data_IF_764879607312
#
_entry.id   IF_764879607312
#
_cell.length_a   1.000
_cell.length_b   1.000
_cell.length_c   1.000
_cell.angle_alpha   90.00
_cell.angle_beta   90.00
_cell.angle_gamma   90.00
#
_symmetry.space_group_name_H-M   'P 1'
#
loop_
_entity.id
_entity.type
_entity.pdbx_description
1 polymer ?
#
# COMPACT_ATOMS: atom_id res chain seq x y z
N UNK A 1 7.13 0.72 6.30
CA UNK A 1 5.57 0.06 6.27
C UNK A 1 5.40 -0.45 4.70
N UNK A 2 4.13 -0.88 4.87
CA UNK A 2 3.35 -1.50 3.50
C UNK A 2 2.87 -0.31 2.72
N UNK A 3 2.35 0.48 3.93
CA UNK A 3 1.75 2.00 3.11
C UNK A 3 2.22 3.39 2.98
N UNK A 4 3.94 2.92 3.43
CA UNK A 4 4.99 3.98 2.96
C UNK A 4 5.30 3.79 1.92
N UNK A 5 5.63 2.34 1.34
CA UNK A 5 5.95 1.97 0.24
C UNK A 5 4.69 2.30 -1.23
N UNK A 6 3.44 2.40 -1.11
CA UNK A 6 2.46 2.42 -1.56
C UNK A 6 2.45 3.62 -1.85
N UNK A 7 2.38 4.70 -0.73
CA UNK A 7 2.60 5.77 -0.85
C UNK A 7 3.50 6.80 -1.88
N UNK A 8 4.79 6.32 -1.85
CA UNK A 8 5.82 6.39 -3.15
C UNK A 8 5.03 6.49 -4.69
N UNK A 9 4.63 4.81 -4.38
CA UNK A 9 3.86 5.15 -6.10
C UNK A 9 2.80 6.48 -5.92
N UNK A 10 2.23 6.70 -5.34
CA UNK A 10 0.96 7.27 -5.88
C UNK A 10 1.39 8.77 -5.68
N UNK A 11 2.31 9.29 -4.57
CA UNK A 11 3.27 10.42 -4.96
C UNK A 11 3.77 10.59 -6.50
N UNK A 12 4.45 9.78 -6.77
CA UNK A 12 5.06 9.55 -8.12
C UNK A 12 3.75 9.94 -9.33
N UNK A 13 2.53 8.90 -8.88
CA UNK A 13 1.65 9.57 -10.08
C UNK A 13 0.95 11.12 -9.98
N UNK A 14 0.98 11.78 -8.56
CA UNK A 14 0.64 13.27 -8.71
C UNK A 14 1.96 13.90 -9.08
N UNK A 15 2.95 13.40 -8.91
CA UNK A 15 4.38 14.16 -9.56
C UNK A 15 4.41 14.45 -11.26
N UNK A 16 3.72 12.98 -11.72
CA UNK A 16 3.57 13.08 -13.08
C UNK A 16 2.58 13.68 -13.67
N UNK A 17 1.98 13.91 -13.23
CA UNK A 17 0.19 14.66 -12.87
C UNK A 17 0.86 15.94 -13.23
N UNK A 18 1.25 16.54 -12.10
CA UNK A 18 1.47 18.02 -11.45
C UNK A 18 3.18 18.26 -11.60
N UNK A 19 4.19 18.76 -12.11
CA UNK A 19 5.60 18.37 -11.85
C UNK A 19 6.12 19.64 -11.26
N UNK A 20 4.73 20.22 -11.18
CA UNK A 20 5.34 21.87 -10.42
C UNK A 20 4.33 21.81 -9.21
N UNK A 21 4.03 20.71 -8.52
CA UNK A 21 3.41 20.73 -6.94
C UNK A 21 4.22 20.91 -6.32
N UNK A 22 3.25 22.05 -5.23
CA UNK A 22 4.45 21.67 -3.71
C UNK A 22 4.31 20.41 -2.95
N UNK A 23 5.10 19.84 -2.12
CA UNK A 23 5.30 18.40 -1.33
C UNK A 23 3.84 18.53 -0.95
N UNK A 24 3.09 19.25 0.10
CA UNK A 24 1.52 19.20 0.59
C UNK A 24 0.53 19.04 -0.50
N UNK A 25 0.42 19.28 -1.64
CA UNK A 25 0.11 18.85 -3.03
C UNK A 25 0.40 17.25 -3.30
N UNK A 26 1.64 16.45 -3.08
CA UNK A 26 2.03 15.17 -3.41
C UNK A 26 1.33 14.38 -1.97
N UNK A 27 1.30 15.37 -0.67
CA UNK A 27 0.82 13.85 -0.17
C UNK A 27 -0.12 13.25 -0.35
N UNK A 28 0.12 12.05 0.14
CA UNK A 28 -1.34 10.95 -0.31
C UNK A 28 -2.51 10.85 0.89
N UNK A 29 -4.02 11.16 0.42
CA UNK A 29 -4.89 11.36 1.08
C UNK A 29 -5.38 10.62 1.08
N UNK A 30 -6.72 10.03 1.68
CA UNK A 30 -7.42 8.82 2.19
C UNK A 30 -7.75 8.00 0.37
N UNK A 31 -8.37 8.54 -0.39
CA UNK A 31 -9.21 8.11 -1.53
C UNK A 31 -8.24 8.08 -2.93
N UNK A 32 -7.30 8.73 -2.77
CA UNK A 32 -6.60 9.07 -4.09
C UNK A 32 -5.91 7.68 -4.94
N UNK A 33 -5.88 6.56 -3.92
CA UNK A 33 -5.46 5.04 -4.75
C UNK A 33 -7.22 4.87 -5.75
N UNK A 34 -7.80 5.20 -5.07
CA UNK A 34 -9.26 4.99 -5.97
C UNK A 34 -9.79 6.23 -6.74
N UNK A 35 -9.20 7.06 -6.99
CA UNK A 35 -9.54 8.29 -7.94
C UNK A 35 -8.60 8.73 -8.37
N UNK A 36 -6.85 8.93 -8.83
CA UNK A 36 -6.07 8.89 -9.43
C UNK A 36 -5.84 7.70 -10.40
N UNK A 37 -5.27 8.12 -11.86
CA UNK A 37 -4.73 7.55 -12.99
C UNK A 37 -3.92 6.07 -12.26
N UNK A 38 -4.56 4.78 -12.43
CA UNK A 38 -3.78 3.59 -12.23
C UNK A 38 -3.20 3.13 -13.18
N UNK A 39 -2.90 3.65 -14.49
CA UNK A 39 -2.52 3.15 -15.63
C UNK A 39 -0.80 3.57 -16.01
N UNK A 40 -0.32 3.69 -14.80
CA UNK A 40 1.05 4.01 -14.96
C UNK A 40 2.39 2.88 -13.69
N UNK A 41 3.28 2.57 -14.64
CA UNK A 41 3.72 1.34 -14.32
C UNK A 41 4.50 1.96 -13.10
N UNK A 42 5.19 1.31 -12.55
CA UNK A 42 5.80 0.93 -11.24
C UNK A 42 7.13 1.95 -11.29
N UNK A 43 8.04 1.80 -12.61
CA UNK A 43 9.14 2.51 -13.05
C UNK A 43 8.69 3.88 -13.68
N UNK A 44 7.47 3.99 -14.21
CA UNK A 44 7.17 5.54 -14.59
C UNK A 44 6.90 6.37 -13.48
N UNK A 45 6.21 6.04 -12.54
CA UNK A 45 5.57 6.35 -11.48
C UNK A 45 7.27 6.95 -10.35
N UNK A 46 7.73 5.68 -9.71
CA UNK A 46 8.95 6.18 -9.14
C UNK A 46 9.96 7.27 -9.95
N UNK A 47 10.13 7.25 -11.25
CA UNK A 47 10.96 7.76 -12.12
C UNK A 47 10.83 9.66 -11.71
N UNK A 48 9.12 9.88 -12.10
CA UNK A 48 8.69 10.82 -12.42
C UNK A 48 8.89 11.67 -10.80
N UNK A 49 8.61 10.64 -9.74
CA UNK A 49 8.63 11.28 -8.13
C UNK A 49 9.98 11.33 -8.08
N UNK A 50 11.60 10.52 -8.48
CA UNK A 50 12.76 11.10 -8.49
C UNK A 50 13.12 12.41 -9.22
N UNK A 51 12.44 12.14 -10.42
CA UNK A 51 12.84 14.07 -11.41
C UNK A 51 12.26 15.11 -10.58
N UNK A 52 11.50 15.10 -9.93
CA UNK A 52 10.30 16.20 -9.17
C UNK A 52 11.54 16.39 -7.83
N UNK A 53 11.90 15.53 -6.91
CA UNK A 53 12.60 15.48 -5.88
C UNK A 53 14.08 16.19 -6.45
N UNK A 54 14.50 15.83 -7.34
CA UNK A 54 15.70 16.40 -7.83
C UNK A 54 15.15 17.83 -8.32
N UNK A 55 14.22 18.35 -9.03
CA UNK A 55 13.61 19.62 -9.47
C UNK A 55 13.95 20.60 -8.23
N UNK A 56 13.10 20.16 -6.96
CA UNK A 56 12.82 20.75 -5.71
C UNK A 56 14.45 20.71 -4.85
N UNK A 57 15.51 19.98 -5.34
CA UNK A 57 16.94 19.97 -4.48
C UNK A 57 16.67 18.78 -3.00
N UNK A 58 15.81 17.87 -3.27
CA UNK A 58 15.05 17.20 -1.89
C UNK A 58 15.73 16.19 -1.78
N UNK A 59 16.37 15.70 -1.03
CA UNK A 59 17.58 14.07 -0.67
C UNK A 59 16.94 13.75 -0.34
N UNK A 60 15.55 13.63 0.51
CA UNK A 60 14.62 13.43 1.55
C UNK A 60 13.28 13.60 1.06
N UNK A 61 12.34 12.27 1.76
CA UNK A 61 10.90 12.89 1.52
C UNK A 61 9.99 12.93 3.05
N UNK A 62 9.98 13.71 3.18
CA UNK A 62 9.27 13.93 4.57
C UNK A 62 7.89 14.31 4.36
N UNK A 63 6.60 13.51 4.71
CA UNK A 63 5.42 13.40 4.12
C UNK A 63 4.58 12.72 5.14
N UNK A 64 3.11 13.13 5.46
CA UNK A 64 2.00 12.64 5.68
C UNK A 64 1.42 11.78 4.63
N UNK A 65 0.87 10.72 5.04
CA UNK A 65 0.43 9.48 4.67
C UNK A 65 -1.19 9.48 5.08
N UNK A 66 -2.41 9.25 4.38
CA UNK A 66 -3.77 8.87 4.81
C UNK A 66 -4.16 7.68 4.20
N UNK A 67 -3.08 6.97 3.05
CA UNK A 67 -3.67 5.93 2.23
C UNK A 67 -4.27 4.75 2.93
N UNK A 68 -5.70 4.95 2.46
CA UNK A 68 -6.38 3.78 3.06
C UNK A 68 -6.17 2.38 2.17
N UNK A 69 -6.01 1.24 2.43
CA UNK A 69 -5.91 -0.15 1.69
C UNK A 69 -6.58 -0.77 2.25
N UNK A 70 -8.12 -0.68 1.36
CA UNK A 70 -9.37 -1.58 1.85
C UNK A 70 -9.70 -2.86 0.16
N UNK A 71 -10.40 -3.36 0.76
CA UNK A 71 -10.75 -4.84 -0.77
C UNK A 71 -11.15 -3.92 -1.70
N UNK A 72 -10.36 -4.10 -3.06
CA UNK A 72 -10.73 -3.59 -4.29
C UNK A 72 -9.09 -3.22 -4.63
N UNK A 73 -8.09 -2.57 -3.67
CA UNK A 73 -6.73 -1.96 -3.95
C UNK A 73 -5.98 -3.00 -4.42
N UNK A 74 -5.22 -2.81 -5.12
CA UNK A 74 -4.44 -3.52 -6.35
C UNK A 74 -2.63 -2.91 -5.41
N UNK A 75 -1.88 -3.81 -5.26
CA UNK A 75 -0.40 -3.68 -4.82
C UNK A 75 0.46 -2.74 -5.90
N UNK A 76 0.81 -1.76 -5.96
CA UNK A 76 2.01 -1.79 -7.02
C UNK A 76 2.75 -1.52 -6.93
N UNK A 77 4.03 -1.88 -5.48
CA UNK A 77 5.09 -1.81 -5.13
C UNK A 77 5.43 -2.93 -4.75
N UNK A 78 4.26 -3.10 -3.27
CA UNK A 78 4.81 -4.51 -2.39
C UNK A 78 4.15 -5.45 -3.02
N UNK A 79 4.99 -6.80 -2.72
CA UNK A 79 4.82 -8.06 -3.27
C UNK A 79 4.71 -9.14 -2.25
N UNK A 80 4.85 -8.68 -1.45
CA UNK A 80 4.23 -9.32 0.27
C UNK A 80 4.57 -8.32 1.01
N UNK A 81 3.62 -8.93 2.56
CA UNK A 81 3.97 -8.36 3.81
C UNK A 81 4.40 -9.42 4.92
N UNK A 82 4.79 -8.84 6.01
CA UNK A 82 5.24 -9.96 7.53
C UNK A 82 4.05 -8.75 8.50
N UNK A 83 3.37 -9.21 8.78
CA UNK A 83 2.26 -8.60 9.77
C UNK A 83 1.88 -9.30 10.62
N UNK A 84 1.01 -8.78 11.78
CA UNK A 84 0.69 -9.82 13.24
C UNK A 84 -0.44 -10.09 13.20
N UNK A 85 -1.62 -10.76 13.48
CA UNK A 85 -2.77 -11.31 13.18
C UNK A 85 -3.05 -10.10 14.23
N UNK A 86 -4.55 -9.27 13.64
CA UNK A 86 -5.38 -8.41 13.87
C UNK A 86 -6.89 -8.22 14.43
N UNK A 87 -6.96 -7.53 14.83
CA UNK A 87 -8.63 -7.85 15.71
C UNK A 87 -9.19 -7.47 14.16
N UNK A 88 -10.55 -8.40 14.78
CA UNK A 88 -12.03 -7.66 13.63
C UNK A 88 -12.31 -6.45 13.70
N UNK A 89 -12.83 -6.22 12.24
CA UNK A 89 -13.47 -4.79 12.45
C UNK A 89 -12.11 -3.62 12.78
N UNK A 90 -10.50 -4.16 11.87
CA UNK A 90 -9.40 -3.21 12.62
C UNK A 90 -9.56 -2.87 11.00
N UNK A 91 -8.79 -1.69 10.36
CA UNK A 91 -8.39 -1.28 9.28
C UNK A 91 -7.29 -1.88 8.58
N UNK A 92 -6.32 -2.51 9.72
CA UNK A 92 -5.14 -3.60 9.38
C UNK A 92 -5.83 -4.62 8.79
N UNK A 93 -7.27 -5.19 9.48
CA UNK A 93 -7.50 -5.80 8.72
C UNK A 93 -8.04 -5.80 7.40
N UNK A 94 -8.35 -5.14 7.01
CA UNK A 94 -8.66 -4.87 6.05
C UNK A 94 -7.72 -4.11 4.85
N UNK A 95 -6.62 -4.12 4.82
CA UNK A 95 -5.53 -4.27 4.04
C UNK A 95 -5.05 -5.57 4.09
N UNK A 96 -5.44 -6.33 5.12
CA UNK A 96 -4.95 -7.86 5.05
C UNK A 96 -5.83 -8.42 3.85
N UNK A 97 -7.19 -8.20 3.59
CA UNK A 97 -8.09 -8.35 3.26
C UNK A 97 -8.08 -7.76 1.87
N UNK A 98 -7.68 -7.11 1.42
CA UNK A 98 -7.18 -6.27 0.46
C UNK A 98 -6.07 -6.90 0.18
N UNK A 99 -4.93 -7.39 0.26
CA UNK A 99 -3.89 -8.23 -0.12
C UNK A 99 -3.68 -9.37 -0.86
N UNK A 100 -4.49 -10.27 0.17
CA UNK A 100 -4.62 -11.64 -0.32
C UNK A 100 -5.87 -12.12 -0.21
N UNK A 101 -6.96 -11.09 -0.88
CA UNK A 101 -8.19 -11.51 -1.02
C UNK A 101 -9.07 -12.43 -0.30
N UNK A 102 -9.83 -12.84 -0.57
CA UNK A 102 -11.03 -13.52 0.28
C UNK A 102 -10.44 -14.87 0.97
N UNK A 103 -9.05 -15.06 0.91
CA UNK A 103 -7.96 -16.28 1.50
C UNK A 103 -7.68 -15.72 2.84
N UNK A 104 -8.11 -14.46 3.07
CA UNK A 104 -7.55 -14.05 4.44
C UNK A 104 -8.52 -14.69 5.72
N UNK A 105 -10.36 -15.05 5.31
CA UNK A 105 -10.64 -15.74 6.64
C UNK A 105 -10.27 -16.83 6.47
N UNK A 106 -9.66 -17.68 5.91
CA UNK A 106 -8.75 -19.01 5.61
C UNK A 106 -7.50 -18.94 7.03
N UNK A 107 -7.00 -17.53 6.38
CA UNK A 107 -5.72 -17.64 7.02
C UNK A 107 -6.52 -17.56 8.75
N UNK A 108 -7.15 -16.73 8.71
CA UNK A 108 -7.69 -16.29 10.27
C UNK A 108 -8.55 -17.53 11.11
N UNK A 109 -9.39 -18.30 10.14
CA UNK A 109 -9.64 -19.09 10.88
C UNK A 109 -8.72 -20.42 11.36
N UNK A 110 -7.58 -20.68 11.14
CA UNK A 110 -6.68 -21.37 10.49
C UNK A 110 -5.69 -20.95 12.13
N UNK A 111 -5.83 -19.69 12.05
CA UNK A 111 -4.71 -18.69 13.31
C UNK A 111 -5.85 -19.25 14.40
N UNK A 112 -7.09 -19.22 14.78
CA UNK A 112 -8.07 -19.21 15.86
C UNK A 112 -8.08 -20.97 15.92
N UNK A 113 -7.99 -21.58 15.26
CA UNK A 113 -8.31 -23.04 15.13
C UNK A 113 -6.81 -23.43 16.00
N UNK A 114 -5.67 -22.86 16.08
CA UNK A 114 -4.20 -23.65 16.81
C UNK A 114 -4.10 -22.37 17.46
N UNK A 115 -4.90 -22.38 18.06
CA UNK A 115 -4.36 -21.15 19.38
C UNK A 115 -2.81 -20.19 18.74
N UNK A 116 -3.37 -19.74 18.10
CA UNK A 116 -2.13 -18.16 17.55
C UNK A 116 -2.39 -17.08 18.74
N UNK A 117 -1.20 -16.39 18.67
CA UNK A 117 -1.49 -15.42 19.78
C UNK A 117 -1.76 -14.26 18.67
N UNK A 118 -2.64 -13.07 18.82
CA UNK A 118 -3.12 -12.28 18.34
C UNK A 118 -2.02 -10.97 18.54
N UNK A 119 -2.39 -9.55 17.92
CA UNK A 119 -2.21 -8.10 18.27
C UNK A 119 -0.72 -7.94 18.07
N UNK A 120 -0.40 -6.96 18.91
CA UNK A 120 1.31 -6.21 18.96
C UNK A 120 2.23 -7.32 19.24
N UNK A 121 1.80 -8.08 20.17
CA UNK A 121 2.77 -9.32 20.90
C UNK A 121 2.56 -10.33 20.35
N UNK A 122 1.79 -10.79 19.44
CA UNK A 122 1.23 -12.00 18.85
C UNK A 122 2.07 -12.65 18.09
N UNK A 123 1.62 -14.03 17.32
CA UNK A 123 2.42 -14.63 16.26
C UNK A 123 2.29 -13.54 14.51
N UNK A 124 3.36 -13.33 14.11
CA UNK A 124 3.29 -12.93 12.71
C UNK A 124 2.40 -14.02 11.66
N UNK A 125 2.62 -12.93 10.46
CA UNK A 125 2.30 -13.91 9.03
C UNK A 125 2.95 -13.50 8.25
N UNK A 126 3.58 -14.25 7.28
CA UNK A 126 3.91 -14.00 5.64
C UNK A 126 2.91 -14.10 5.01
N UNK A 127 2.40 -13.18 4.33
CA UNK A 127 1.44 -13.21 3.44
C UNK A 127 2.03 -12.24 1.64
N UNK A 128 1.72 -13.47 0.66
CA UNK A 128 2.16 -13.16 -0.28
C UNK A 128 1.05 -12.35 -1.40
N UNK A 129 1.14 -11.13 -2.09
CA UNK A 129 -0.03 -10.49 -2.88
C UNK A 129 -0.08 -11.23 -4.01
N UNK A 130 -1.23 -12.02 -4.43
CA UNK A 130 -1.60 -12.56 -5.59
C UNK A 130 -1.13 -12.09 -7.10
N UNK A 131 -0.63 -12.84 -7.78
CA UNK A 131 0.12 -12.46 -9.15
C UNK A 131 -1.25 -12.19 -9.78
N UNK A 132 -1.36 -10.80 -10.73
CA UNK A 132 -2.33 -10.53 -10.95
C UNK A 132 -2.30 -11.51 -12.26
N UNK A 133 -3.30 -12.61 -12.56
CA UNK A 133 -3.38 -13.04 -13.61
C UNK A 133 -3.69 -11.60 -14.96
N UNK A 134 -2.85 -11.75 -15.76
CA UNK A 134 -3.22 -10.98 -17.03
C UNK A 134 -4.51 -11.08 -17.68
N UNK A 135 -5.87 -10.75 -17.11
CA UNK A 135 -6.75 -10.97 -17.80
C UNK A 135 -6.80 -10.63 -19.43
N UNK A 136 -6.90 -11.60 -20.27
CA UNK A 136 -6.71 -11.66 -21.60
C UNK A 136 -7.67 -11.35 -22.28
#
# INVERSE_FOLDING_TARGET
SFRTLETLYWMGVKASLHPAAAIEELEVKQWDAYELPGHFSKQESLTALVKWMNQQQLHELVCHTQLLVAPGYYPKIATAIVTNFHQPNSTLLLLVAALIGDDWKRVYDYALANDFRFLSYGDGSLLWVPKQEAVR
#
